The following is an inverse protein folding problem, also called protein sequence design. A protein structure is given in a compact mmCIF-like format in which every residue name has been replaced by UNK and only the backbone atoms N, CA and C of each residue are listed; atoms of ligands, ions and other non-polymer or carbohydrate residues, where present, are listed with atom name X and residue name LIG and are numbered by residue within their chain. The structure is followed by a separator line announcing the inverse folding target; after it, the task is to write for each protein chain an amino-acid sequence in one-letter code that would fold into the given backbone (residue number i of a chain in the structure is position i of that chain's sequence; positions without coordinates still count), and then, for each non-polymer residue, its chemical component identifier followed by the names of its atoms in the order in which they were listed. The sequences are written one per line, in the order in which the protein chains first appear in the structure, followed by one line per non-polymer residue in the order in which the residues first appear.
data_IF_688639119184
#
_entry.id   IF_688639119184
#
_cell.length_a   1.000
_cell.length_b   1.000
_cell.length_c   1.000
_cell.angle_alpha   90.00
_cell.angle_beta   90.00
_cell.angle_gamma   90.00
#
_symmetry.space_group_name_H-M   'P 1'
#
loop_
_entity.id
_entity.type
_entity.pdbx_description
1 polymer ?
#
# COMPACT_ATOMS: atom_id res chain seq x y z
N UNK A 1 1.00 16.49 -15.15
CA UNK A 1 1.59 15.59 -16.17
C UNK A 1 0.51 14.56 -15.74
N UNK A 2 1.30 13.68 -14.63
CA UNK A 2 0.11 12.57 -14.01
C UNK A 2 -1.38 12.87 -13.28
N UNK A 3 -1.25 13.99 -12.08
CA UNK A 3 -2.42 14.51 -11.57
C UNK A 3 -3.40 14.97 -12.40
N UNK A 4 -2.96 16.13 -13.00
CA UNK A 4 -3.91 16.59 -14.22
C UNK A 4 -4.83 15.81 -15.11
N UNK A 5 -3.81 14.61 -15.44
CA UNK A 5 -4.75 13.31 -16.26
C UNK A 5 -5.88 13.05 -15.89
N UNK A 6 -5.19 12.52 -14.46
CA UNK A 6 -6.61 12.20 -13.35
C UNK A 6 -7.23 12.59 -12.88
N UNK A 7 -7.59 13.81 -12.76
CA UNK A 7 -8.07 14.81 -12.70
C UNK A 7 -9.04 15.12 -13.19
N UNK A 8 -9.05 15.39 -14.78
CA UNK A 8 -9.40 15.66 -16.07
C UNK A 8 -9.98 14.53 -16.37
N UNK A 9 -9.38 13.37 -16.42
CA UNK A 9 -10.38 12.09 -16.76
C UNK A 9 -11.73 11.51 -15.79
N UNK A 10 -11.22 11.72 -14.60
CA UNK A 10 -12.16 11.59 -13.19
C UNK A 10 -13.52 12.87 -13.84
N UNK A 11 -13.30 14.34 -13.74
CA UNK A 11 -13.87 15.19 -14.43
C UNK A 11 -14.99 15.21 -15.28
N UNK A 12 -14.01 14.06 -16.70
CA UNK A 12 -14.78 13.89 -17.82
C UNK A 12 -16.37 12.53 -17.18
N UNK A 13 -15.89 11.76 -16.77
CA UNK A 13 -17.07 10.57 -16.55
C UNK A 13 -18.05 11.19 -15.62
N UNK A 14 -17.44 11.64 -14.60
CA UNK A 14 -18.15 12.18 -14.06
C UNK A 14 -19.32 13.33 -14.30
N UNK A 15 -18.96 14.04 -15.38
CA UNK A 15 -20.08 14.00 -16.49
C UNK A 15 -21.01 13.60 -17.59
N UNK A 16 -20.47 12.44 -17.31
CA UNK A 16 -21.35 11.20 -17.99
C UNK A 16 -22.34 10.57 -16.76
N UNK A 17 -22.18 10.83 -16.02
CA UNK A 17 -23.14 10.04 -14.79
C UNK A 17 -21.92 8.72 -14.03
N UNK A 18 -20.81 8.91 -14.64
CA UNK A 18 -20.25 7.76 -13.78
C UNK A 18 -19.72 8.78 -12.47
N UNK A 19 -19.54 7.35 -11.46
CA UNK A 19 -19.76 7.93 -9.94
C UNK A 19 -17.48 7.71 -9.86
N UNK A 20 -16.77 8.99 -9.55
CA UNK A 20 -15.40 8.55 -9.91
C UNK A 20 -14.69 8.82 -8.65
N UNK A 21 -14.22 8.09 -7.86
CA UNK A 21 -13.54 8.23 -6.53
C UNK A 21 -11.64 7.75 -6.57
N UNK A 22 -11.35 9.08 -7.03
CA UNK A 22 -9.86 8.54 -7.52
C UNK A 22 -9.36 8.91 -6.32
N UNK A 23 -8.13 8.03 -6.17
CA UNK A 23 -7.18 8.04 -5.00
C UNK A 23 -5.92 7.52 -5.46
N UNK A 24 -5.19 9.21 -5.31
CA UNK A 24 -3.86 8.81 -6.02
C UNK A 24 -2.32 8.73 -4.74
N UNK A 25 -1.77 7.58 -5.31
CA UNK A 25 -0.35 7.49 -3.89
C UNK A 25 0.89 7.52 -4.55
N UNK A 26 1.44 8.27 -3.68
CA UNK A 26 2.85 8.71 -3.70
C UNK A 26 4.14 7.11 -3.10
N UNK A 27 4.56 6.95 -3.87
CA UNK A 27 5.35 5.81 -4.14
C UNK A 27 7.16 5.85 -3.22
N UNK A 28 7.46 5.33 -2.76
CA UNK A 28 8.61 5.21 -1.90
C UNK A 28 9.02 6.60 -0.76
N UNK A 29 8.24 7.45 -0.70
CA UNK A 29 8.33 7.50 0.95
C UNK A 29 8.76 7.43 1.92
N UNK A 30 9.86 7.68 2.18
CA UNK A 30 10.75 7.74 3.44
C UNK A 30 10.44 8.96 4.62
N UNK A 31 9.70 10.05 4.59
CA UNK A 31 9.62 11.26 5.19
C UNK A 31 8.50 11.69 5.16
N UNK A 32 7.73 12.36 6.49
CA UNK A 32 6.29 13.35 6.15
C UNK A 32 6.82 14.38 4.91
N UNK A 33 8.36 15.11 5.08
CA UNK A 33 8.42 16.03 3.78
C UNK A 33 8.24 15.49 2.28
N UNK A 34 8.96 14.41 1.63
CA UNK A 34 8.68 14.15 0.58
C UNK A 34 7.06 14.22 0.28
N UNK A 35 6.21 13.46 1.12
CA UNK A 35 4.72 12.83 0.82
C UNK A 35 4.28 14.62 1.13
N UNK A 36 4.88 15.15 1.74
CA UNK A 36 3.94 16.55 1.72
C UNK A 36 4.37 17.97 0.48
N UNK A 37 5.15 17.22 0.03
CA UNK A 37 5.96 18.42 -1.22
C UNK A 37 4.85 17.66 -2.30
N UNK A 38 4.52 15.95 -2.64
CA UNK A 38 3.87 15.47 -3.78
C UNK A 38 2.39 15.97 -3.27
N UNK A 39 1.82 16.03 -2.27
CA UNK A 39 0.50 16.21 -1.67
C UNK A 39 0.20 18.02 -1.77
N UNK A 40 1.13 18.45 -1.79
CA UNK A 40 0.78 19.87 -2.48
C UNK A 40 0.82 20.49 -3.51
N UNK A 41 1.57 19.51 -4.35
CA UNK A 41 1.59 19.63 -6.21
C UNK A 41 0.09 19.09 -6.65
N UNK A 42 -0.33 17.91 -6.24
CA UNK A 42 -1.35 17.17 -6.00
C UNK A 42 -2.59 18.15 -6.20
N UNK A 43 -2.25 18.40 -4.88
CA UNK A 43 -3.43 19.41 -4.50
C UNK A 43 -3.63 20.95 -5.27
N UNK A 44 -2.92 21.36 -5.40
CA UNK A 44 -2.34 22.85 -6.44
C UNK A 44 -2.95 22.20 -7.89
N UNK A 45 -2.79 20.88 -8.51
CA UNK A 45 -3.19 20.88 -9.76
C UNK A 45 -4.78 20.55 -9.70
N UNK A 46 -5.17 19.75 -8.32
CA UNK A 46 -6.34 19.16 -8.63
C UNK A 46 -7.19 20.61 -8.92
N UNK A 47 -7.01 21.61 -8.16
CA UNK A 47 -7.83 23.05 -7.65
C UNK A 47 -7.76 23.40 -8.98
N UNK A 48 -6.64 23.44 -9.81
CA UNK A 48 -6.27 24.29 -11.50
C UNK A 48 -7.59 23.84 -12.21
N UNK A 49 -7.29 22.28 -12.38
CA UNK A 49 -8.49 21.32 -12.95
C UNK A 49 -9.59 21.90 -13.02
N UNK A 50 -10.06 21.57 -11.44
CA UNK A 50 -11.61 21.69 -11.12
C UNK A 50 -12.21 23.19 -11.74
N UNK A 51 -11.49 24.60 -11.60
CA UNK A 51 -11.67 25.50 -11.75
C UNK A 51 -12.16 25.92 -13.15
N UNK A 52 -11.01 25.31 -14.32
CA UNK A 52 -11.23 24.86 -15.43
C UNK A 52 -12.10 23.87 -15.91
N UNK A 53 -12.92 23.08 -15.50
CA UNK A 53 -13.97 22.03 -15.48
C UNK A 53 -15.39 22.72 -14.83
N UNK A 54 -15.14 23.24 -13.82
CA UNK A 54 -16.69 24.17 -13.58
C UNK A 54 -17.17 23.27 -12.15
N UNK A 55 -16.38 21.96 -12.31
CA UNK A 55 -17.07 21.62 -10.86
C UNK A 55 -15.71 20.46 -10.55
N UNK A 56 -15.95 20.35 -8.61
CA UNK A 56 -15.36 19.16 -8.18
C UNK A 56 -15.21 18.13 -8.35
N UNK A 57 -14.32 17.00 -8.37
CA UNK A 57 -14.28 15.73 -8.10
C UNK A 57 -14.04 15.46 -6.12
N UNK A 58 -14.52 14.42 -5.93
CA UNK A 58 -14.06 14.26 -4.18
C UNK A 58 -12.73 13.21 -4.66
N UNK A 59 -11.70 13.48 -3.46
CA UNK A 59 -10.12 12.61 -4.13
C UNK A 59 -9.56 12.16 -2.85
N UNK A 60 -8.70 11.17 -2.43
CA UNK A 60 -7.85 11.12 -1.55
C UNK A 60 -6.33 11.11 -2.16
N UNK A 61 -5.50 11.90 -1.21
CA UNK A 61 -3.92 11.58 -1.10
C UNK A 61 -3.44 10.36 -0.39
N UNK A 62 -2.69 9.75 -0.58
CA UNK A 62 -2.04 9.09 0.47
C UNK A 62 -0.97 8.30 -0.34
N UNK A 63 -0.37 6.97 0.64
CA UNK A 63 1.22 6.73 0.22
C UNK A 63 1.48 5.57 0.10
N UNK A 64 2.20 4.76 -0.67
CA UNK A 64 2.91 3.38 0.14
C UNK A 64 3.87 3.59 0.85
N UNK A 65 3.56 2.41 1.83
CA UNK A 65 4.61 2.00 3.01
C UNK A 65 5.67 0.65 2.32
N UNK A 66 6.17 1.17 1.75
CA UNK A 66 7.78 0.30 1.33
C UNK A 66 8.93 0.59 1.85
N UNK A 67 9.15 1.41 2.27
CA UNK A 67 10.61 1.98 2.97
C UNK A 67 10.51 1.47 4.91
N UNK A 68 11.26 0.97 5.12
CA UNK A 68 11.35 0.63 6.33
C UNK A 68 11.55 2.16 7.05
N UNK A 69 12.09 2.91 7.30
CA UNK A 69 11.76 4.18 7.44
C UNK A 69 10.48 4.62 7.52
N UNK A 70 9.47 4.55 6.35
CA UNK A 70 8.31 5.12 6.71
C UNK A 70 7.43 4.08 7.58
N UNK A 71 7.90 2.61 7.54
CA UNK A 71 6.61 2.23 8.90
C UNK A 71 7.29 2.76 10.04
N UNK A 72 8.43 3.30 10.40
CA UNK A 72 9.29 3.70 11.35
C UNK A 72 8.46 5.07 11.82
N UNK A 73 8.09 5.76 11.65
CA UNK A 73 7.73 7.31 11.40
C UNK A 73 6.33 7.42 11.22
N UNK A 74 5.33 5.94 10.88
CA UNK A 74 4.12 6.77 10.02
C UNK A 74 3.22 6.67 10.55
N UNK A 75 3.53 7.82 12.24
CA UNK A 75 2.40 8.70 13.07
C UNK A 75 2.34 10.01 12.04
N UNK A 76 4.01 10.55 11.78
CA UNK A 76 4.27 11.99 10.76
C UNK A 76 3.95 11.82 9.60
N UNK A 77 3.83 10.52 9.19
CA UNK A 77 3.37 10.01 7.33
C UNK A 77 1.43 10.55 7.43
N UNK A 78 1.35 9.90 8.68
CA UNK A 78 -0.47 9.64 8.52
C UNK A 78 -0.94 11.14 9.19
N UNK A 79 -0.43 11.88 9.38
CA UNK A 79 -1.07 13.47 9.24
C UNK A 79 -0.80 14.24 7.34
N UNK A 80 -0.67 13.55 7.05
CA UNK A 80 -0.52 14.46 5.28
C UNK A 80 -1.02 12.82 4.58
N UNK A 81 -1.42 11.39 5.11
CA UNK A 81 -1.59 10.67 4.17
C UNK A 81 -3.23 10.06 4.28
N UNK A 82 -4.18 10.18 3.82
CA UNK A 82 -5.61 10.18 3.84
C UNK A 82 -5.76 8.18 3.94
N UNK A 83 -4.78 7.63 3.69
CA UNK A 83 -4.50 5.73 3.12
C UNK A 83 -3.24 5.99 3.44
N UNK A 84 -2.77 4.19 3.73
CA UNK A 84 -1.25 3.64 3.45
C UNK A 84 -1.92 2.32 2.17
N UNK A 85 -0.93 1.94 1.38
CA UNK A 85 -0.75 0.94 0.90
C UNK A 85 0.69 0.21 1.33
N UNK A 86 0.56 -1.00 1.89
CA UNK A 86 1.84 -1.39 1.74
C UNK A 86 2.46 -2.19 0.47
N UNK A 87 3.83 -1.49 0.05
CA UNK A 87 4.63 -2.53 -1.03
C UNK A 87 5.00 -3.67 -0.51
N UNK A 88 4.58 -4.31 0.09
CA UNK A 88 5.47 -5.48 0.56
C UNK A 88 6.53 -5.81 -0.11
N UNK A 89 6.76 -6.13 -1.78
CA UNK A 89 7.72 -6.33 -2.51
C UNK A 89 8.92 -5.47 -1.85
N UNK A 90 8.84 -4.73 -2.11
CA UNK A 90 10.22 -3.08 -1.70
C UNK A 90 10.04 -3.35 -0.16
N UNK A 91 9.45 -3.46 0.85
CA UNK A 91 9.58 -3.61 2.15
C UNK A 91 10.36 -4.96 2.12
N UNK A 92 9.98 -5.97 1.80
CA UNK A 92 10.51 -7.14 1.87
C UNK A 92 11.88 -6.92 1.58
N UNK A 93 12.38 -6.45 0.57
CA UNK A 93 13.72 -6.33 -0.09
C UNK A 93 14.36 -5.26 0.71
N UNK A 94 13.96 -4.25 1.25
CA UNK A 94 14.58 -3.53 2.24
C UNK A 94 14.71 -3.76 3.45
N UNK A 95 13.95 -4.13 4.08
CA UNK A 95 13.84 -5.66 5.44
C UNK A 95 15.07 -6.55 5.54
N UNK A 96 15.40 -7.10 4.69
CA UNK A 96 16.25 -8.21 4.29
C UNK A 96 17.06 -7.95 3.72
N UNK A 97 17.34 -6.54 2.93
CA UNK A 97 18.49 -6.35 2.17
C UNK A 97 19.14 -7.34 0.91
N UNK A 98 17.78 -7.79 0.42
CA UNK A 98 17.21 -8.72 -0.74
C UNK A 98 17.22 -8.30 -1.63
N UNK A 99 17.84 -7.98 -2.85
CA UNK A 99 17.33 -8.01 -3.84
C UNK A 99 16.64 -8.47 -4.99
N UNK A 100 15.45 -8.51 -5.34
CA UNK A 100 14.57 -9.51 -5.83
C UNK A 100 15.03 -9.57 -7.36
N UNK A 101 16.32 -9.10 -7.82
CA UNK A 101 16.39 -9.60 -9.18
C UNK A 101 17.77 -10.61 -8.54
N UNK A 102 18.33 -10.39 -8.01
CA UNK A 102 19.59 -11.09 -7.39
C UNK A 102 19.24 -12.85 -6.35
N UNK A 103 18.14 -12.25 -5.73
CA UNK A 103 17.63 -13.82 -4.62
C UNK A 103 18.08 -14.97 -4.92
N UNK A 104 17.40 -15.36 -6.39
CA UNK A 104 17.57 -16.80 -7.38
C UNK A 104 18.82 -17.25 -7.13
N UNK A 105 20.02 -16.42 -6.55
CA UNK A 105 21.32 -17.03 -6.74
C UNK A 105 21.75 -17.79 -5.42
N UNK A 106 21.39 -17.82 -4.42
CA UNK A 106 20.96 -17.82 -3.08
C UNK A 106 19.56 -18.90 -2.25
N UNK A 107 18.84 -17.92 -2.60
CA UNK A 107 17.80 -18.47 -2.19
C UNK A 107 17.18 -19.88 -2.17
N UNK A 108 17.61 -20.44 -3.25
CA UNK A 108 16.96 -22.08 -3.20
C UNK A 108 17.98 -23.23 -2.18
N UNK A 109 19.63 -22.40 -1.98
CA UNK A 109 20.28 -23.12 -0.73
C UNK A 109 19.63 -22.89 0.54
N UNK A 110 19.11 -21.06 0.82
CA UNK A 110 18.48 -21.17 2.08
C UNK A 110 17.47 -21.45 2.60
N UNK A 111 16.57 -21.63 1.36
CA UNK A 111 15.23 -22.80 1.81
C UNK A 111 16.12 -24.35 2.10
N UNK A 112 17.24 -24.81 1.38
CA UNK A 112 16.98 -26.75 1.09
C UNK A 112 18.06 -26.73 2.50
N UNK A 113 18.84 -25.78 3.11
CA UNK A 113 19.50 -25.84 4.69
C UNK A 113 18.61 -25.29 5.50
N UNK A 114 16.98 -24.87 5.51
CA UNK A 114 16.36 -24.77 6.22
C UNK A 114 16.50 -23.22 7.19
N UNK A 115 17.39 -21.95 6.30
CA UNK A 115 18.20 -21.27 6.87
C UNK A 115 16.61 -20.24 6.82
N UNK A 116 15.78 -20.43 5.39
CA UNK A 116 14.53 -20.13 5.46
C UNK A 116 13.48 -20.84 5.01
N UNK A 117 12.83 -20.74 5.82
CA UNK A 117 10.95 -22.06 5.71
C UNK A 117 10.59 -21.35 4.65
N UNK A 118 10.33 -19.61 3.69
CA UNK A 118 9.74 -19.99 2.61
C UNK A 118 10.47 -18.89 2.18
N UNK A 119 10.10 -18.58 0.73
CA UNK A 119 10.36 -17.87 -0.37
C UNK A 119 9.64 -16.41 0.48
N UNK A 120 10.55 -15.24 0.89
CA UNK A 120 9.83 -13.92 1.18
C UNK A 120 9.16 -13.45 0.28
N UNK A 121 9.45 -13.67 -0.71
CA UNK A 121 8.53 -12.49 -1.66
C UNK A 121 7.25 -13.27 -2.04
N UNK A 122 7.01 -14.59 -1.63
CA UNK A 122 5.96 -15.45 -1.90
C UNK A 122 5.11 -15.27 -1.14
N UNK A 123 5.50 -15.87 0.22
CA UNK A 123 5.11 -15.77 1.35
C UNK A 123 5.60 -14.67 2.73
N UNK A 124 4.91 -13.15 3.23
CA UNK A 124 4.91 -12.40 4.02
C UNK A 124 6.07 -13.16 5.11
N UNK A 125 6.94 -12.51 5.80
CA UNK A 125 7.81 -13.02 6.83
C UNK A 125 7.05 -11.91 7.29
N UNK A 126 5.91 -12.80 8.52
CA UNK A 126 5.45 -12.23 10.06
C UNK A 126 6.42 -11.65 10.74
N UNK A 127 7.70 -11.89 10.73
CA UNK A 127 8.60 -11.68 11.72
C UNK A 127 9.44 -10.32 11.67
N UNK A 128 9.99 -10.59 10.84
CA UNK A 128 10.06 -8.90 10.84
C UNK A 128 9.42 -8.61 9.74
N UNK A 129 9.14 -8.62 8.68
CA UNK A 129 8.28 -7.63 7.71
C UNK A 129 7.30 -7.33 8.33
N UNK A 130 6.17 -8.50 9.05
CA UNK A 130 5.13 -8.14 9.80
C UNK A 130 5.11 -7.37 10.73
N UNK A 131 6.33 -7.31 11.31
CA UNK A 131 6.53 -5.93 12.62
C UNK A 131 6.12 -4.92 11.86
N UNK A 132 7.04 -4.64 10.79
CA UNK A 132 6.94 -2.87 10.19
C UNK A 132 5.52 -2.96 9.99
N UNK A 133 4.66 -3.76 9.62
CA UNK A 133 3.41 -3.62 9.00
C UNK A 133 2.34 -3.02 10.02
N UNK A 134 2.41 -3.93 11.21
CA UNK A 134 1.88 -3.82 12.78
C UNK A 134 2.27 -2.44 12.84
N UNK A 135 3.55 -1.90 13.15
CA UNK A 135 4.06 -0.75 13.90
C UNK A 135 3.58 0.42 13.20
N UNK A 136 3.56 0.47 11.75
CA UNK A 136 3.23 1.32 10.71
C UNK A 136 1.59 1.61 10.94
N UNK A 137 0.73 0.19 10.69
CA UNK A 137 -0.38 0.54 10.98
C UNK A 137 -1.03 1.33 12.32
N UNK A 138 -0.74 0.66 13.34
CA UNK A 138 -0.96 1.43 14.68
C UNK A 138 -0.63 2.45 14.78
N UNK A 139 0.59 3.08 14.47
CA UNK A 139 1.27 4.54 14.58
C UNK A 139 0.37 5.45 13.74
N UNK A 140 0.29 5.07 12.49
CA UNK A 140 -0.57 5.78 11.23
C UNK A 140 -1.94 6.11 11.89
N UNK A 141 -2.67 4.90 12.71
CA UNK A 141 -4.06 4.77 12.96
C UNK A 141 -4.30 5.36 14.30
N UNK A 142 -3.01 5.62 14.71
CA UNK A 142 -3.02 6.35 16.04
C UNK A 142 -3.12 8.08 16.19
N UNK A 143 -2.06 8.48 15.20
CA UNK A 143 -2.38 9.75 14.37
C UNK A 143 -3.58 9.96 13.84
N UNK A 144 -3.86 9.35 12.58
CA UNK A 144 -5.36 9.28 12.03
C UNK A 144 -6.42 8.18 12.27
N UNK A 145 -7.10 8.28 13.07
CA UNK A 145 -8.09 7.32 13.31
C UNK A 145 -8.84 6.46 12.37
N UNK A 146 -9.14 7.24 11.63
CA UNK A 146 -9.68 6.98 10.08
C UNK A 146 -9.15 6.59 9.00
N UNK A 147 -7.81 6.62 9.19
CA UNK A 147 -7.00 5.79 7.94
C UNK A 147 -7.12 4.31 7.66
N UNK A 148 -7.07 4.59 5.89
CA UNK A 148 -7.26 3.49 5.88
C UNK A 148 -5.87 2.88 4.91
N UNK A 149 -5.80 1.75 5.86
CA UNK A 149 -4.66 0.71 5.77
C UNK A 149 -4.63 -0.79 4.75
N UNK A 150 -4.26 -0.53 3.58
CA UNK A 150 -4.09 -2.00 2.96
C UNK A 150 -2.76 -2.08 2.32
N UNK A 151 -2.66 -3.62 1.67
CA UNK A 151 -1.78 -4.14 0.78
C UNK A 151 -1.62 -4.13 -0.64
N UNK A 152 -0.82 -3.90 -1.27
CA UNK A 152 -0.87 -4.22 -2.71
C UNK A 152 0.54 -5.25 -3.10
N UNK A 153 0.43 -6.27 -4.04
CA UNK A 153 1.91 -6.70 -4.65
C UNK A 153 1.37 -8.20 -4.20
N UNK A 154 2.34 -9.06 -4.47
CA UNK A 154 2.42 -10.55 -4.73
C UNK A 154 1.08 -11.07 -3.28
N UNK A 155 2.13 -10.86 -1.69
CA UNK A 155 1.37 -10.99 -0.25
C UNK A 155 -0.09 -10.90 -0.83
N UNK A 156 -0.48 -10.24 -1.03
CA UNK A 156 -2.26 -9.70 -1.54
C UNK A 156 -2.99 -10.55 -1.80
N UNK A 157 -2.63 -11.89 -2.18
CA UNK A 157 -2.97 -12.77 -2.92
C UNK A 157 -2.63 -14.61 -2.53
N UNK A 158 -1.60 -14.46 -1.34
CA UNK A 158 -0.99 -15.65 -0.80
C UNK A 158 -1.84 -15.75 0.95
N UNK A 159 -2.88 -17.06 0.46
CA UNK A 159 -3.57 -17.55 1.97
C UNK A 159 -2.65 -17.13 3.05
N UNK A 160 -1.68 -17.27 3.22
CA UNK A 160 -1.27 -17.14 5.14
C UNK A 160 -1.06 -15.55 5.27
N UNK A 161 -0.31 -14.82 3.90
CA UNK A 161 -0.33 -13.24 4.07
C UNK A 161 -1.58 -12.98 4.20
N UNK A 162 -2.80 -13.30 3.78
CA UNK A 162 -4.03 -12.61 3.59
C UNK A 162 -4.22 -12.46 5.14
N UNK A 163 -3.83 -14.06 5.46
CA UNK A 163 -4.75 -14.05 7.06
C UNK A 163 -3.86 -13.56 8.01
N UNK A 164 -2.93 -13.02 7.43
CA UNK A 164 -2.04 -11.72 8.71
C UNK A 164 -2.07 -10.70 8.16
N UNK A 165 -2.86 -10.16 7.29
CA UNK A 165 -3.10 -8.61 7.22
C UNK A 165 -4.65 -8.82 7.74
N UNK A 166 -5.59 -9.27 7.68
CA UNK A 166 -7.07 -9.80 8.62
C UNK A 166 -6.54 -9.47 10.09
N UNK A 167 -5.40 -10.53 10.60
CA UNK A 167 -5.39 -10.29 11.45
C UNK A 167 -4.52 -8.95 12.25
N UNK A 168 -3.59 -8.42 11.62
CA UNK A 168 -3.01 -7.08 11.23
C UNK A 168 -4.24 -5.84 11.38
N UNK A 169 -5.30 -6.40 11.39
CA UNK A 169 -6.01 -5.13 11.04
C UNK A 169 -6.23 -4.26 10.11
N UNK A 170 -5.86 -4.98 8.98
CA UNK A 170 -5.25 -3.94 7.05
C UNK A 170 -7.04 -4.14 7.17
N UNK A 171 -7.50 -2.40 6.19
CA UNK A 171 -9.18 -2.41 5.51
C UNK A 171 -9.24 -3.50 4.15
N UNK A 172 -8.36 -3.85 3.37
CA UNK A 172 -8.18 -4.38 2.45
C UNK A 172 -6.83 -5.29 1.95
N UNK A 173 -7.02 -6.19 0.73
CA UNK A 173 -5.88 -6.48 0.23
C UNK A 173 -5.86 -6.41 -0.86
N UNK A 174 -5.07 -6.36 -1.75
CA UNK A 174 -5.39 -6.21 -3.25
C UNK A 174 -3.63 -7.05 -4.29
N UNK A 175 -4.53 -7.47 -5.06
CA UNK A 175 -3.64 -8.88 -5.65
C UNK A 175 -3.85 -8.53 -7.14
N UNK A 176 -3.34 -9.51 -8.45
CA UNK A 176 -3.48 -9.68 -9.17
C UNK A 176 -4.72 -9.89 -9.40
N UNK A 177 -5.67 -9.74 -10.95
CA UNK A 177 -7.09 -10.27 -11.15
C UNK A 177 -7.49 -11.87 -10.78
N UNK A 178 -6.85 -12.66 -11.13
CA UNK A 178 -6.81 -14.09 -11.16
C UNK A 178 -6.75 -14.31 -9.80
N UNK A 179 -5.84 -14.09 -8.77
CA UNK A 179 -5.75 -14.11 -7.42
C UNK A 179 -6.91 -13.51 -6.71
N UNK A 180 -7.67 -12.70 -7.17
CA UNK A 180 -9.01 -12.27 -6.14
C UNK A 180 -9.67 -13.46 -5.77
N UNK A 181 -10.13 -14.10 -6.27
CA UNK A 181 -10.94 -15.51 -5.41
C UNK A 181 -10.52 -15.72 -4.32
N UNK A 182 -8.93 -16.03 -4.72
CA UNK A 182 -8.33 -17.07 -3.67
C UNK A 182 -8.42 -15.87 -2.18
N UNK A 183 -7.62 -14.92 -2.37
CA UNK A 183 -7.68 -13.73 -1.78
C UNK A 183 -9.05 -13.54 -1.16
N UNK A 184 -10.11 -13.53 -1.54
CA UNK A 184 -11.37 -13.83 -0.83
C UNK A 184 -11.59 -14.92 -0.17
N UNK A 185 -11.66 -16.13 -0.55
CA UNK A 185 -11.43 -17.42 0.37
C UNK A 185 -10.47 -16.95 1.47
N UNK A 186 -9.42 -16.87 1.42
CA UNK A 186 -8.47 -16.96 2.69
C UNK A 186 -8.86 -15.52 3.47
N UNK A 187 -9.49 -14.72 2.94
CA UNK A 187 -10.07 -13.75 3.87
C UNK A 187 -11.26 -14.08 4.62
N UNK A 188 -11.91 -15.21 4.09
CA UNK A 188 -13.05 -15.20 4.72
C UNK A 188 -13.05 -16.50 5.81
N UNK A 189 -11.87 -17.43 5.61
CA UNK A 189 -11.30 -18.88 6.12
C UNK A 189 -10.87 -17.95 7.45
N UNK A 190 -10.15 -16.75 7.47
CA UNK A 190 -9.48 -16.77 8.70
C UNK A 190 -10.52 -15.85 9.63
N UNK A 191 -11.71 -15.44 9.74
CA UNK A 191 -12.37 -15.25 10.55
C UNK A 191 -13.47 -16.05 11.12
N UNK A 192 -13.58 -17.30 10.36
CA UNK A 192 -14.08 -19.03 10.92
C UNK A 192 -12.91 -19.95 11.82
N UNK A 193 -12.21 -19.44 11.51
CA UNK A 193 -10.96 -20.76 12.38
C UNK A 193 -10.99 -20.16 13.30
#
# INVERSE_FOLDING_TARGET
MQARAIFEAAASMQGQGVTVLPEIMVPLVGTPQELGHQVDVIRKVAKKVFVEKGHTVTYKVGTMIEIPRAALIADEIAEQAEFFSFGTNDLTQMTFGYSRDDVAKFLPMYLAKGILQHDPFEVLDQKGVGQLVKMATERGRAARPNLKVGVCGEHGGEPSSVAFFAEAGLDYVSCSPFRVPIARLAAAQVVIA
#
